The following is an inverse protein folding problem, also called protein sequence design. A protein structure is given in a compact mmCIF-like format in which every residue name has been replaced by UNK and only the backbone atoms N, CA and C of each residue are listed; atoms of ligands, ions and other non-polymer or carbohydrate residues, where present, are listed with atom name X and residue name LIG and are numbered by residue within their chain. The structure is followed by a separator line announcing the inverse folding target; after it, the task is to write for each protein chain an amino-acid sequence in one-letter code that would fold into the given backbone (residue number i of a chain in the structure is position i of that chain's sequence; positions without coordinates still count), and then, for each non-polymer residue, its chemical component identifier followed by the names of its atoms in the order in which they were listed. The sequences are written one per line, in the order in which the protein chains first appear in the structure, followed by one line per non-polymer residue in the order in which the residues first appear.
data_IF_832347075888
#
_entry.id   IF_832347075888
#
_cell.length_a   1.000
_cell.length_b   1.000
_cell.length_c   1.000
_cell.angle_alpha   90.00
_cell.angle_beta   90.00
_cell.angle_gamma   90.00
#
_symmetry.space_group_name_H-M   'P 1'
#
loop_
_entity.id
_entity.type
_entity.pdbx_description
1 polymer ?
#
# COMPACT_ATOMS: atom_id res chain seq x y z
N UNK A 1 -4.53 1.56 -4.45
CA UNK A 1 -3.91 0.79 -5.09
C UNK A 1 -4.21 -0.98 -4.84
N UNK A 2 -4.07 -1.76 -6.17
CA UNK A 2 -4.39 -2.72 -5.70
C UNK A 2 -3.27 -3.91 -6.45
N UNK A 3 -2.65 -4.59 -6.68
CA UNK A 3 -1.70 -5.59 -7.36
C UNK A 3 -1.97 -6.82 -7.22
N UNK A 4 -2.18 -7.64 -7.91
CA UNK A 4 -1.96 -9.27 -8.70
C UNK A 4 -0.67 -10.07 -8.52
N UNK A 5 -0.59 -10.68 -7.68
CA UNK A 5 0.67 -11.08 -7.94
C UNK A 5 0.41 -12.73 -8.75
N UNK A 6 1.67 -12.94 -9.66
CA UNK A 6 1.31 -13.86 -10.79
C UNK A 6 0.32 -15.38 -9.92
N UNK A 7 0.37 -15.79 -8.37
CA UNK A 7 -0.40 -16.60 -7.84
C UNK A 7 -1.83 -16.47 -8.11
N UNK A 8 -2.09 -15.58 -7.63
CA UNK A 8 -3.74 -14.59 -8.34
C UNK A 8 -4.26 -14.33 -7.03
N UNK A 9 -2.89 -13.72 -6.28
CA UNK A 9 -3.32 -13.19 -4.80
C UNK A 9 -3.52 -11.64 -5.25
N UNK A 10 -4.21 -10.82 -4.62
CA UNK A 10 -4.13 -9.54 -5.05
C UNK A 10 -4.01 -8.58 -3.24
N UNK A 11 -3.12 -7.74 -3.80
CA UNK A 11 -2.56 -6.94 -2.44
C UNK A 11 -3.81 -5.22 -2.46
N UNK A 12 -4.30 -5.43 -1.93
CA UNK A 12 -5.00 -4.25 -1.39
C UNK A 12 -4.31 -3.45 -0.77
N UNK A 13 -4.09 -1.91 -1.22
CA UNK A 13 -3.26 -0.84 -0.16
C UNK A 13 -4.27 0.81 -0.21
N UNK A 14 -4.47 1.06 0.98
CA UNK A 14 -4.82 2.13 1.43
C UNK A 14 -3.96 2.72 2.39
N UNK A 15 -3.66 3.78 2.22
CA UNK A 15 -2.61 4.80 3.17
C UNK A 15 -3.54 4.91 4.43
N UNK A 16 -4.47 4.95 4.40
CA UNK A 16 -5.43 5.11 5.60
C UNK A 16 -6.12 4.37 6.48
N UNK A 17 -5.71 2.66 5.97
CA UNK A 17 -6.07 1.96 6.32
C UNK A 17 -7.68 1.41 6.16
N UNK A 18 -8.63 1.99 4.97
CA UNK A 18 -9.19 1.88 4.78
C UNK A 18 -9.59 0.34 3.86
N UNK A 19 -10.77 -0.82 3.90
CA UNK A 19 -10.80 -1.55 3.71
C UNK A 19 -11.67 -1.81 2.61
N UNK A 20 -10.88 -2.62 1.46
CA UNK A 20 -11.75 -2.49 -0.03
C UNK A 20 -13.27 -2.81 0.13
N UNK A 21 -14.08 -3.44 1.50
CA UNK A 21 -15.23 -3.20 1.55
C UNK A 21 -15.85 -1.07 1.65
N UNK A 22 -15.17 -0.29 2.30
CA UNK A 22 -15.21 1.21 2.20
C UNK A 22 -15.30 1.71 0.85
N UNK A 23 -15.01 0.82 0.11
CA UNK A 23 -14.60 1.80 -1.30
C UNK A 23 -15.66 0.84 -2.26
N UNK A 24 -16.06 0.40 -1.95
CA UNK A 24 -16.94 -1.25 -2.38
C UNK A 24 -16.53 -1.95 -3.59
N UNK A 25 -15.55 -2.13 -2.99
CA UNK A 25 -14.26 -3.37 -3.90
C UNK A 25 -14.72 -4.54 -3.70
N UNK A 26 -15.09 -4.84 -2.53
CA UNK A 26 -14.81 -6.42 -2.01
C UNK A 26 -15.50 -7.50 -3.03
N UNK A 27 -16.52 -7.20 -3.74
CA UNK A 27 -17.05 -8.27 -4.56
C UNK A 27 -16.03 -8.13 -5.97
N UNK A 28 -15.63 -7.25 -6.37
CA UNK A 28 -14.71 -7.41 -7.23
C UNK A 28 -13.55 -7.79 -6.71
N UNK A 29 -12.61 -7.96 -6.09
CA UNK A 29 -11.47 -8.36 -5.47
C UNK A 29 -12.41 -10.11 -5.30
N UNK A 30 -12.99 -10.78 -4.79
CA UNK A 30 -13.41 -11.76 -4.77
C UNK A 30 -14.02 -12.39 -5.76
N UNK A 31 -14.34 -11.57 -7.15
CA UNK A 31 -14.44 -12.33 -8.02
C UNK A 31 -12.76 -12.72 -9.07
N UNK A 32 -12.10 -11.31 -8.81
CA UNK A 32 -10.65 -11.33 -9.68
C UNK A 32 -9.77 -11.86 -8.99
N UNK A 33 -9.79 -12.57 -8.13
CA UNK A 33 -8.85 -12.91 -7.54
C UNK A 33 -8.78 -14.50 -6.08
N UNK A 34 -7.88 -15.02 -6.47
CA UNK A 34 -7.79 -16.25 -5.44
C UNK A 34 -8.28 -15.84 -3.89
N UNK A 35 -7.34 -14.64 -3.49
CA UNK A 35 -7.40 -14.34 -2.03
C UNK A 35 -7.00 -12.62 -1.95
N UNK A 36 -7.64 -12.15 -1.25
CA UNK A 36 -6.56 -10.98 -1.38
C UNK A 36 -6.71 -10.45 0.33
N UNK A 37 -5.17 -9.58 0.31
CA UNK A 37 -4.75 -9.09 1.63
C UNK A 37 -5.03 -7.83 1.68
N UNK A 38 -5.30 -6.88 2.97
CA UNK A 38 -4.63 -5.35 2.84
C UNK A 38 -4.27 -4.91 4.28
N UNK A 39 -3.70 -3.60 4.49
CA UNK A 39 -3.25 -3.48 5.43
C UNK A 39 -4.63 -2.95 6.15
N UNK A 40 -4.28 -2.99 7.47
CA UNK A 40 -5.45 -2.86 8.20
C UNK A 40 -5.01 -1.79 8.97
N UNK A 41 -3.77 -1.14 9.48
CA UNK A 41 -3.36 -0.16 9.89
C UNK A 41 -3.07 1.15 8.96
N UNK A 42 -3.22 2.31 9.75
CA UNK A 42 -3.16 3.74 8.64
C UNK A 42 -1.86 3.54 9.04
N UNK A 43 -1.48 4.53 7.75
CA UNK A 43 0.14 4.72 7.52
C UNK A 43 0.61 6.47 7.90
N UNK A 44 -0.34 6.99 6.76
CA UNK A 44 -0.26 8.34 6.59
C UNK A 44 -0.46 9.24 7.10
N UNK A 45 -0.12 10.50 7.71
CA UNK A 45 -0.40 11.77 8.82
C UNK A 45 -1.47 12.39 7.95
N UNK A 46 -1.32 13.63 8.54
CA UNK A 46 -2.07 14.79 7.66
C UNK A 46 -1.92 15.34 6.15
N UNK A 47 -0.60 14.59 5.71
CA UNK A 47 -0.03 14.76 4.34
C UNK A 47 -0.80 14.77 3.58
N UNK A 48 -0.75 14.82 2.06
CA UNK A 48 -1.43 14.76 1.02
C UNK A 48 -0.32 13.97 -0.03
N UNK A 49 0.49 13.33 0.67
CA UNK A 49 1.52 11.75 -0.05
C UNK A 49 0.76 10.51 0.13
N UNK A 50 -1.10 10.28 -0.21
CA UNK A 50 -1.22 9.62 -0.51
C UNK A 50 -1.30 8.53 -1.78
N UNK A 51 -0.90 9.23 -3.05
CA UNK A 51 -0.25 8.91 -4.16
C UNK A 51 1.06 8.27 -4.05
N UNK A 52 2.01 9.38 -3.16
CA UNK A 52 3.43 8.70 -3.47
C UNK A 52 3.42 7.23 -2.88
N UNK A 53 2.47 7.52 -1.23
CA UNK A 53 2.24 5.98 -1.03
C UNK A 53 1.80 4.61 -1.65
N UNK A 54 1.10 5.03 -2.78
CA UNK A 54 0.52 4.16 -3.50
C UNK A 54 1.59 3.99 -4.93
N UNK A 55 2.31 4.67 -5.35
CA UNK A 55 3.37 4.59 -5.95
C UNK A 55 4.85 3.57 -5.43
N UNK A 56 4.87 4.28 -4.06
CA UNK A 56 5.79 3.39 -3.22
C UNK A 56 5.28 1.84 -3.28
N UNK A 57 4.06 1.64 -2.73
CA UNK A 57 3.53 0.41 -2.31
C UNK A 57 3.67 -0.48 -4.04
N UNK A 58 3.40 0.39 -5.17
CA UNK A 58 3.40 -0.57 -6.48
C UNK A 58 4.50 -0.86 -6.99
N UNK A 59 5.57 0.08 -6.41
CA UNK A 59 7.09 -0.25 -7.21
C UNK A 59 7.38 -1.42 -5.69
N UNK A 60 7.12 -1.58 -4.77
CA UNK A 60 7.73 -2.72 -3.63
C UNK A 60 6.81 -3.69 -4.60
N UNK A 61 5.73 -4.44 -4.47
CA UNK A 61 5.10 -4.89 -5.08
C UNK A 61 5.72 -5.50 -6.75
N UNK A 62 6.22 -4.60 -7.37
CA UNK A 62 6.43 -5.29 -8.37
C UNK A 62 8.08 -5.85 -8.38
N UNK A 63 8.38 -5.52 -7.78
CA UNK A 63 9.94 -6.38 -7.14
C UNK A 63 9.80 -7.64 -6.03
N UNK A 64 8.47 -7.96 -5.98
CA UNK A 64 7.76 -8.95 -4.96
C UNK A 64 8.66 -8.60 -3.58
N UNK A 65 8.14 -7.56 -3.26
CA UNK A 65 8.90 -6.97 -1.54
C UNK A 65 7.85 -6.25 -1.21
N UNK A 66 6.59 -6.83 -1.19
CA UNK A 66 5.79 -6.18 -0.56
C UNK A 66 5.37 -6.23 0.91
N UNK A 67 6.17 -7.18 1.69
CA UNK A 67 6.13 -6.94 2.88
C UNK A 67 6.97 -5.97 3.11
N UNK A 68 8.50 -5.84 3.00
CA UNK A 68 9.31 -5.01 2.99
C UNK A 68 8.71 -3.38 2.58
N UNK A 69 8.11 -3.43 2.34
CA UNK A 69 6.97 -1.98 2.48
C UNK A 69 6.42 -1.46 3.53
N UNK A 70 5.86 -3.01 4.12
CA UNK A 70 4.88 -2.69 5.14
C UNK A 70 5.76 -2.31 6.38
N UNK A 71 7.19 -3.16 6.57
CA UNK A 71 8.21 -2.75 7.60
C UNK A 71 9.12 -1.59 7.26
N UNK A 72 8.58 -0.80 6.54
CA UNK A 72 9.70 0.13 6.98
C UNK A 72 8.65 1.48 7.64
N UNK A 73 6.97 1.14 7.76
CA UNK A 73 6.35 2.26 8.89
C UNK A 73 6.20 1.70 10.23
N UNK A 74 5.97 2.82 10.82
CA UNK A 74 5.63 2.75 11.78
C UNK A 74 3.80 3.13 12.90
N UNK A 75 3.76 2.85 13.89
CA UNK A 75 2.09 4.12 14.40
C UNK A 75 3.06 5.24 14.47
N UNK A 76 3.63 5.97 14.41
CA UNK A 76 4.00 7.35 14.09
C UNK A 76 3.54 7.83 12.69
N UNK A 77 2.47 7.97 12.91
CA UNK A 77 2.29 8.75 10.97
C UNK A 77 3.15 9.87 10.81
N UNK A 78 3.24 10.83 11.23
CA UNK A 78 4.17 12.04 10.73
C UNK A 78 5.63 11.71 10.73
N UNK A 79 6.27 10.34 11.67
CA UNK A 79 7.85 9.51 10.75
C UNK A 79 7.49 8.94 9.72
N UNK A 80 6.40 7.93 9.02
CA UNK A 80 5.97 7.74 8.15
C UNK A 80 5.95 8.69 6.90
N UNK A 81 4.83 9.81 6.93
CA UNK A 81 5.18 10.90 6.16
C UNK A 81 6.53 11.00 5.52
N UNK A 82 7.55 11.21 6.44
CA UNK A 82 9.04 11.80 6.28
C UNK A 82 9.71 10.34 5.46
N UNK A 83 9.37 9.39 5.88
CA UNK A 83 10.15 8.01 5.46
C UNK A 83 9.62 8.12 3.99
N UNK A 84 8.33 8.11 3.42
CA UNK A 84 7.89 8.08 2.35
C UNK A 84 8.72 9.00 1.31
N UNK A 85 9.08 10.40 1.69
CA UNK A 85 9.59 11.45 0.96
C UNK A 85 10.93 11.05 0.88
N UNK A 86 11.28 10.42 1.50
CA UNK A 86 13.22 10.13 2.17
C UNK A 86 13.51 8.67 0.61
N UNK A 87 12.19 7.77 0.89
CA UNK A 87 12.24 6.89 -0.02
C UNK A 87 11.70 7.09 -1.44
N UNK A 88 10.91 8.46 -1.50
CA UNK A 88 10.89 8.78 -2.76
C UNK A 88 11.96 9.45 -3.72
N UNK A 89 13.04 10.26 -3.34
CA UNK A 89 14.02 11.00 -3.17
C UNK A 89 15.11 9.92 -3.83
N UNK A 90 15.11 8.75 -2.92
CA UNK A 90 16.01 7.69 -3.15
C UNK A 90 16.14 7.01 -4.21
N UNK A 91 14.71 6.98 -4.77
CA UNK A 91 14.50 6.21 -6.14
C UNK A 91 14.36 6.69 -7.41
N UNK A 92 14.33 7.91 -7.13
CA UNK A 92 14.02 8.99 -8.24
C UNK A 92 15.15 10.47 -8.67
N UNK A 93 16.13 10.18 -7.88
CA UNK A 93 17.56 10.39 -7.43
C UNK A 93 18.92 9.71 -8.48
#
# INVERSE_FOLDING_TARGET
AFYYNKNGIAYFFDSYGKSPAFFQLENYLNKTSIEWIHNKKRLQGKSQYCGIYCLLFLSYCSRQQTWNFFALFSDNFDLNDKKITFNLMKHYD
#
